data_IF_926872999591
#
_entry.id   IF_926872999591
#
_cell.length_a   1.000
_cell.length_b   1.000
_cell.length_c   1.000
_cell.angle_alpha   90.00
_cell.angle_beta   90.00
_cell.angle_gamma   90.00
#
_symmetry.space_group_name_H-M   'P 1'
#
loop_
_entity.id
_entity.type
_entity.pdbx_description
1 polymer ?
#
# COMPACT_ATOMS: atom_id res chain seq x y z
N UNK A 1 8.03 7.39 -3.07
CA UNK A 1 6.85 6.82 -4.13
C UNK A 1 5.81 6.37 -3.62
N UNK A 2 6.29 5.38 -2.52
CA UNK A 2 4.78 4.56 -1.64
C UNK A 2 4.05 5.85 -0.79
N UNK A 3 4.63 6.69 -0.13
CA UNK A 3 4.09 7.78 0.29
C UNK A 3 3.14 8.47 -0.24
N UNK A 4 3.31 8.70 -1.71
CA UNK A 4 2.34 9.13 -2.94
C UNK A 4 1.13 8.26 -3.05
N UNK A 5 1.58 6.86 -3.08
CA UNK A 5 0.57 6.39 -3.33
C UNK A 5 -0.85 5.85 -2.46
N UNK A 6 -0.10 5.93 -1.05
CA UNK A 6 -0.70 5.33 -0.50
C UNK A 6 -1.32 7.01 0.04
N UNK A 7 -1.40 7.98 0.33
CA UNK A 7 -1.90 8.98 1.15
C UNK A 7 -2.65 10.22 0.11
N UNK A 8 -2.16 10.10 -1.54
CA UNK A 8 -2.91 10.81 -2.51
C UNK A 8 -3.85 9.47 -3.04
N UNK A 9 -3.71 8.14 -3.00
CA UNK A 9 -4.49 7.05 -4.08
C UNK A 9 -5.20 7.07 -2.68
N UNK A 10 -5.56 7.96 -1.60
CA UNK A 10 -6.82 7.42 -0.44
C UNK A 10 -6.98 5.96 -0.29
N UNK A 11 -5.24 5.25 -0.15
CA UNK A 11 -5.19 3.79 0.53
C UNK A 11 -5.72 3.42 1.97
N UNK A 12 -5.21 4.91 2.28
CA UNK A 12 -5.74 4.83 4.18
C UNK A 12 -6.38 6.33 4.63
N UNK A 13 -7.71 6.16 5.61
CA UNK A 13 -8.45 6.97 5.71
C UNK A 13 -7.74 7.63 7.08
N UNK A 14 -7.37 8.83 6.77
CA UNK A 14 -6.82 9.54 7.62
C UNK A 14 -7.39 10.27 8.69
N UNK A 15 -9.27 10.11 8.34
CA UNK A 15 -9.81 10.62 9.70
C UNK A 15 -10.05 9.84 10.87
N UNK A 16 -9.72 8.53 10.61
CA UNK A 16 -9.14 7.26 11.58
C UNK A 16 -8.44 7.89 12.29
N UNK A 17 -7.62 8.37 12.46
CA UNK A 17 -6.70 8.76 13.14
C UNK A 17 -6.38 9.88 13.90
N UNK A 18 -7.72 10.66 13.98
CA UNK A 18 -7.92 12.15 14.21
C UNK A 18 -8.54 11.17 15.66
N UNK A 19 -8.28 12.04 16.74
CA UNK A 19 -9.12 11.82 18.29
C UNK A 19 -9.71 13.18 18.95
N UNK A 20 -9.13 13.72 18.93
CA UNK A 20 -9.05 15.23 19.10
C UNK A 20 -9.02 16.27 17.78
N UNK A 21 -10.24 16.63 17.02
CA UNK A 21 -9.81 17.77 15.95
C UNK A 21 -8.87 18.79 16.47
N UNK A 22 -7.45 19.03 15.63
CA UNK A 22 -6.85 19.81 15.93
C UNK A 22 -5.79 19.56 17.31
N UNK A 23 -6.20 18.76 17.94
CA UNK A 23 -4.91 18.56 19.13
C UNK A 23 -4.67 17.67 19.00
N UNK A 24 -4.92 16.37 19.12
CA UNK A 24 -4.33 15.19 19.33
C UNK A 24 -4.86 13.80 17.71
N UNK A 25 -3.84 13.49 17.91
CA UNK A 25 -4.37 12.33 16.37
C UNK A 25 -3.66 10.95 16.63
N UNK A 26 -3.43 9.81 16.60
CA UNK A 26 -2.77 9.04 15.69
C UNK A 26 -1.67 9.30 14.75
N UNK A 27 -0.20 8.93 15.43
CA UNK A 27 0.81 8.81 14.18
C UNK A 27 1.50 7.50 13.57
N UNK A 28 0.81 7.29 12.31
CA UNK A 28 1.04 6.03 11.65
C UNK A 28 2.60 5.94 11.16
N UNK A 29 3.36 4.84 11.86
CA UNK A 29 4.34 4.67 10.70
C UNK A 29 4.29 2.95 10.41
N UNK A 30 4.93 3.40 9.12
CA UNK A 30 5.34 2.17 8.21
C UNK A 30 6.60 1.98 7.86
N UNK A 31 7.64 0.95 8.79
CA UNK A 31 8.88 0.81 8.46
C UNK A 31 8.95 -1.00 7.56
N UNK A 32 9.61 -0.57 6.52
CA UNK A 32 9.97 -1.89 5.69
C UNK A 32 11.18 -2.07 5.82
N UNK A 33 11.28 -3.30 6.09
CA UNK A 33 13.12 -4.32 6.49
C UNK A 33 13.07 -5.34 5.01
N UNK A 34 14.35 -5.29 4.41
CA UNK A 34 14.12 -6.18 3.09
C UNK A 34 15.27 -6.93 3.80
N UNK A 35 15.26 -8.01 3.89
CA UNK A 35 15.58 -9.53 4.35
C UNK A 35 17.05 -9.98 2.95
N UNK A 36 16.08 -10.16 2.05
CA UNK A 36 16.89 -10.19 0.76
C UNK A 36 15.53 -10.72 -0.31
N UNK A 37 16.26 -10.02 -1.59
CA UNK A 37 15.80 -9.44 -2.99
C UNK A 37 16.29 -10.18 -3.48
N UNK A 38 15.13 -10.76 -4.77
CA UNK A 38 15.16 -11.96 -5.80
C UNK A 38 14.78 -10.27 -7.03
N UNK A 39 14.98 -9.10 -6.60
CA UNK A 39 14.30 -8.07 -7.84
C UNK A 39 12.89 -7.59 -6.98
N UNK A 40 12.59 -7.06 -8.01
CA UNK A 40 10.38 -6.34 -8.32
C UNK A 40 10.49 -6.29 -6.52
N UNK A 41 11.49 -5.85 -5.74
CA UNK A 41 11.35 -5.29 -4.32
C UNK A 41 10.07 -4.23 -4.41
N UNK A 42 9.57 -3.28 -5.46
CA UNK A 42 8.42 -2.45 -4.74
C UNK A 42 7.38 -3.17 -4.37
N UNK A 43 6.78 -4.40 -5.59
CA UNK A 43 5.72 -4.69 -5.65
C UNK A 43 5.38 -5.85 -3.94
N UNK A 44 6.63 -6.42 -4.33
CA UNK A 44 6.36 -6.91 -2.58
C UNK A 44 6.29 -6.07 -1.71
N UNK A 45 7.47 -5.35 -1.32
CA UNK A 45 7.06 -4.24 -0.34
C UNK A 45 5.30 -3.45 -0.24
N UNK A 46 4.56 -3.36 -1.46
CA UNK A 46 3.85 -2.82 -1.76
C UNK A 46 2.65 -3.66 -1.33
N UNK A 47 2.30 -4.82 -1.31
CA UNK A 47 1.64 -5.89 -0.57
C UNK A 47 2.26 -6.23 0.64
N UNK A 48 3.33 -6.18 1.26
CA UNK A 48 3.84 -6.32 2.99
C UNK A 48 2.91 -4.82 3.11
N UNK A 49 3.14 -3.71 2.87
CA UNK A 49 2.58 -3.01 3.07
C UNK A 49 0.73 -3.10 3.34
N UNK A 50 0.10 -3.85 2.47
CA UNK A 50 -1.15 -4.08 2.24
C UNK A 50 -1.53 -5.12 3.83
N UNK A 51 -1.06 -6.14 3.89
CA UNK A 51 -0.70 -7.21 4.72
C UNK A 51 -0.80 -6.53 6.48
N UNK A 52 0.73 -5.58 6.33
CA UNK A 52 0.65 -5.11 7.66
C UNK A 52 -0.78 -4.47 7.88
N UNK A 53 -1.17 -3.62 7.17
CA UNK A 53 -2.01 -2.72 7.47
C UNK A 53 -3.50 -3.46 8.00
N UNK A 54 -4.05 -4.37 7.46
CA UNK A 54 -4.68 -5.24 7.37
C UNK A 54 -4.61 -6.18 8.74
N UNK A 55 -3.67 -6.27 9.29
CA UNK A 55 -3.24 -6.73 10.42
C UNK A 55 -2.99 -5.51 11.38
N UNK A 56 -3.40 -4.19 11.76
CA UNK A 56 -2.93 -3.44 12.29
C UNK A 56 -4.34 -2.52 12.68
N UNK A 57 -4.25 -3.22 14.60
CA UNK A 57 -5.60 -2.72 14.92
C UNK A 57 -4.83 -1.46 15.61
N UNK A 58 -5.89 -0.20 15.47
CA UNK A 58 -5.51 1.52 16.15
C UNK A 58 -6.18 1.10 17.81
N UNK A 59 -5.75 1.47 18.39
CA UNK A 59 -6.02 1.47 20.13
C UNK A 59 -7.56 2.48 20.04
N UNK A 60 -8.24 2.10 20.27
CA UNK A 60 -9.71 2.50 20.73
C UNK A 60 -8.90 3.83 21.73
N UNK A 61 -9.93 4.93 21.57
CA UNK A 61 -9.27 6.28 22.39
C UNK A 61 -10.99 6.98 23.49
N UNK A 62 -10.78 6.97 24.59
CA UNK A 62 -12.02 7.31 25.24
C UNK A 62 -11.27 8.67 25.92
N UNK A 63 -12.07 9.83 25.59
CA UNK A 63 -11.73 11.22 25.58
C UNK A 63 -12.94 11.83 27.19
N UNK A 64 -12.24 11.86 28.33
CA UNK A 64 -12.95 12.50 29.30
C UNK A 64 -13.80 14.00 29.14
N UNK A 65 -15.15 13.69 29.12
CA UNK A 65 -15.63 15.45 29.17
C UNK A 65 -15.94 15.98 30.18
N UNK A 66 -15.30 17.26 30.12
CA UNK A 66 -14.72 18.25 31.26
C UNK A 66 -14.11 19.28 30.80
N UNK A 67 -12.83 18.93 30.22
CA UNK A 67 -11.88 20.02 29.52
C UNK A 67 -12.53 21.38 28.65
N UNK A 68 -12.40 22.42 29.57
CA UNK A 68 -12.36 23.97 28.67
C UNK A 68 -11.98 23.81 27.22
N UNK A 69 -12.13 24.33 26.17
CA UNK A 69 -11.63 24.29 24.92
C UNK A 69 -10.20 24.92 25.13
N UNK A 70 -9.87 25.28 25.97
CA UNK A 70 -8.24 25.96 26.33
C UNK A 70 -7.40 24.50 26.91
N UNK A 71 -7.90 23.72 27.09
CA UNK A 71 -7.65 22.35 27.88
C UNK A 71 -6.83 21.22 27.42
N UNK A 72 -5.47 21.00 27.50
CA UNK A 72 -5.20 19.94 27.29
C UNK A 72 -6.36 18.42 27.18
N UNK A 73 -6.89 17.79 25.84
CA UNK A 73 -7.95 16.94 26.45
C UNK A 73 -7.18 15.74 27.42
N UNK A 74 -7.80 15.27 28.65
CA UNK A 74 -7.50 13.58 29.40
C UNK A 74 -8.20 12.56 28.16
N UNK A 75 -7.07 11.67 28.04
CA UNK A 75 -7.37 10.18 26.89
C UNK A 75 -6.86 9.70 27.67
N UNK A 76 -7.99 8.03 27.38
CA UNK A 76 -7.39 6.96 27.99
C UNK A 76 -7.71 6.20 26.97
N UNK A 77 -6.51 5.34 26.51
CA UNK A 77 -6.01 4.70 25.24
C UNK A 77 -6.28 2.93 25.69
N UNK A 78 -6.98 2.51 25.39
CA UNK A 78 -7.80 1.01 25.38
C UNK A 78 -6.90 -0.22 25.04
N UNK A 79 -6.59 -0.84 26.36
CA UNK A 79 -5.46 -2.37 25.31
C UNK A 79 -6.31 -3.44 24.84
N UNK A 80 -7.66 -3.22 25.10
CA UNK A 80 -8.54 -4.50 24.75
C UNK A 80 -9.38 -4.05 23.65
N UNK A 81 -10.13 -2.96 22.94
CA UNK A 81 -10.46 -2.70 21.75
C UNK A 81 -9.61 -1.53 21.21
N UNK A 82 -9.52 -2.29 19.71
CA UNK A 82 -9.27 -1.62 18.41
C UNK A 82 -9.74 -1.26 17.13
N UNK A 83 -9.78 -0.24 16.62
CA UNK A 83 -10.25 -0.62 15.50
C UNK A 83 -9.25 -0.64 14.50
N UNK A 84 -9.88 -1.27 13.29
CA UNK A 84 -9.12 -2.02 11.67
C UNK A 84 -9.28 -0.78 10.73
N UNK A 85 -8.00 -0.74 10.40
CA UNK A 85 -7.91 -0.15 9.06
C UNK A 85 -8.71 -0.74 8.13
N UNK A 86 -9.63 -0.03 7.41
CA UNK A 86 -10.40 -0.71 5.70
C UNK A 86 -9.43 -0.78 4.51
N UNK A 87 -8.56 -2.15 4.25
CA UNK A 87 -7.63 -2.23 3.47
C UNK A 87 -8.21 -2.47 1.76
N UNK A 88 -9.43 -2.07 1.81
CA UNK A 88 -10.37 -2.31 0.21
C UNK A 88 -9.40 -1.37 -0.77
N UNK A 89 -9.84 -0.43 -0.21
CA UNK A 89 -8.81 0.71 -1.00
C UNK A 89 -7.08 1.16 -1.14
N UNK A 90 -6.88 0.23 -0.29
CA UNK A 90 -5.17 -0.17 -0.65
C UNK A 90 -4.77 -0.93 -1.68
N UNK A 91 -4.04 0.04 -2.67
CA UNK A 91 -3.59 -0.58 -4.01
C UNK A 91 -2.47 -1.33 -3.77
N UNK A 92 -2.16 -2.25 -5.08
CA UNK A 92 -1.42 -3.36 -5.06
C UNK A 92 -0.81 -2.50 -6.20
N UNK A 93 0.97 -2.74 -6.35
CA UNK A 93 1.68 -2.49 -7.41
C UNK A 93 2.41 -3.63 -8.08
N UNK A 94 1.92 -3.55 -9.34
CA UNK A 94 2.48 -3.71 -10.52
C UNK A 94 3.68 -3.34 -11.27
N UNK A 95 5.08 -3.72 -11.37
CA UNK A 95 6.00 -3.18 -12.34
C UNK A 95 6.25 -4.17 -13.86
N UNK A 96 6.56 -3.58 -14.47
CA UNK A 96 6.80 -3.76 -16.11
C UNK A 96 7.85 -3.37 -16.21
N UNK A 97 8.56 -4.31 -16.48
CA UNK A 97 10.30 -3.60 -16.49
C UNK A 97 10.39 -4.07 -18.56
N UNK A 98 11.24 -2.97 -18.85
CA UNK A 98 11.45 -2.52 -20.65
C UNK A 98 12.52 -3.96 -21.01
N UNK A 99 12.25 -5.32 -21.98
CA UNK A 99 13.55 -5.88 -22.26
C UNK A 99 13.65 -5.51 -23.63
N UNK A 100 13.99 -4.89 -24.36
CA UNK A 100 14.17 -4.69 -25.87
C UNK A 100 13.31 -3.92 -25.73
N UNK A 101 12.52 -4.54 -27.01
CA UNK A 101 10.70 -4.69 -27.58
C UNK A 101 10.02 -4.73 -26.91
N UNK A 102 9.85 -5.48 -25.84
CA UNK A 102 8.89 -6.06 -25.04
C UNK A 102 8.94 -5.74 -23.60
N UNK A 103 8.10 -6.40 -22.74
CA UNK A 103 8.64 -5.72 -20.71
C UNK A 103 8.02 -7.80 -20.72
N UNK A 104 8.46 -7.51 -19.54
CA UNK A 104 8.10 -8.57 -18.43
C UNK A 104 7.82 -7.71 -17.03
N UNK A 105 7.15 -8.65 -16.57
CA UNK A 105 6.13 -8.31 -14.99
C UNK A 105 6.67 -8.85 -14.13
N UNK A 106 7.23 -8.23 -12.72
CA UNK A 106 7.98 -8.92 -11.83
C UNK A 106 9.09 -9.95 -12.09
N UNK A 107 10.45 -8.53 -12.75
CA UNK A 107 11.56 -8.68 -12.92
C UNK A 107 11.83 -9.18 -11.74
N UNK A 108 13.23 -10.37 -12.00
CA UNK A 108 13.86 -11.27 -11.30
C UNK A 108 15.34 -9.90 -11.25
N UNK A 109 16.15 -10.22 -10.26
CA UNK A 109 17.04 -9.54 -10.08
C UNK A 109 18.28 -9.09 -11.44
N UNK A 110 18.45 -10.41 -12.17
CA UNK A 110 18.88 -11.01 -13.41
C UNK A 110 18.69 -10.33 -14.01
N UNK A 111 17.09 -10.22 -14.35
CA UNK A 111 16.34 -9.47 -15.72
C UNK A 111 16.60 -8.23 -15.03
N UNK A 112 16.60 -7.61 -13.75
CA UNK A 112 16.43 -6.11 -13.68
C UNK A 112 17.78 -5.80 -14.40
N UNK A 113 19.12 -6.39 -14.04
CA UNK A 113 20.53 -6.20 -14.11
C UNK A 113 20.65 -5.72 -15.62
N UNK A 114 19.94 -6.29 -16.72
CA UNK A 114 19.90 -6.16 -18.23
C UNK A 114 19.08 -4.78 -18.27
N UNK A 115 18.40 -3.88 -17.49
CA UNK A 115 16.92 -3.03 -17.91
C UNK A 115 17.67 -2.11 -18.12
N UNK A 116 16.51 -1.29 -19.11
CA UNK A 116 16.63 0.25 -19.56
C UNK A 116 15.88 1.17 -18.81
N UNK A 117 14.81 1.02 -18.59
CA UNK A 117 13.74 0.86 -17.72
C UNK A 117 12.66 0.10 -16.86
N UNK A 118 11.61 0.71 -16.15
CA UNK A 118 10.44 -0.09 -16.12
C UNK A 118 9.59 1.00 -15.32
N UNK A 119 8.18 0.25 -16.00
CA UNK A 119 6.73 1.39 -14.79
C UNK A 119 6.27 0.59 -14.10
N UNK A 120 6.38 1.10 -12.38
CA UNK A 120 5.39 0.43 -11.78
C UNK A 120 3.76 1.50 -11.70
N UNK A 121 3.25 0.59 -11.49
CA UNK A 121 1.86 0.95 -11.95
C UNK A 121 0.94 0.53 -10.61
N UNK A 122 0.56 1.64 -9.66
CA UNK A 122 -0.55 0.74 -8.39
C UNK A 122 -1.74 0.92 -8.67
N UNK A 123 -2.66 -0.12 -8.36
CA UNK A 123 -4.02 -0.32 -8.76
C UNK A 123 -4.56 -0.79 -7.58
N UNK A 124 -5.81 -0.10 -7.50
CA UNK A 124 -6.67 -0.74 -6.43
C UNK A 124 -7.96 -1.47 -6.54
N UNK A 125 -8.92 -1.99 -5.47
CA UNK A 125 -9.59 -2.97 -5.98
C UNK A 125 -10.72 -2.72 -6.93
N UNK A 126 -11.00 -1.32 -7.33
CA UNK A 126 -11.95 -0.95 -8.27
C UNK A 126 -11.06 -0.69 -9.52
N UNK A 127 -10.30 -1.06 -10.19
CA UNK A 127 -9.64 -1.19 -11.00
C UNK A 127 -9.11 0.31 -11.34
N UNK A 128 -9.01 1.52 -10.79
CA UNK A 128 -8.73 2.55 -10.65
C UNK A 128 -6.96 2.52 -10.09
N UNK A 129 -6.24 3.69 -11.69
CA UNK A 129 -4.89 4.03 -10.93
C UNK A 129 -4.51 4.66 -9.64
N UNK A 130 -3.94 4.48 -8.93
CA UNK A 130 -3.33 5.18 -7.88
C UNK A 130 -2.25 6.06 -8.09
N UNK A 131 -1.43 5.56 -8.74
CA UNK A 131 -0.52 5.99 -9.28
C UNK A 131 0.66 5.45 -9.84
N UNK A 132 1.77 6.23 -10.86
CA UNK A 132 2.51 5.83 -12.05
C UNK A 132 3.61 5.95 -11.65
N UNK A 133 4.59 5.30 -11.50
CA UNK A 133 6.36 5.89 -12.31
C UNK A 133 6.97 5.20 -12.77
N UNK A 134 7.81 6.00 -13.46
CA UNK A 134 8.68 5.23 -14.76
C UNK A 134 10.07 5.27 -13.65
N UNK A 135 10.76 4.42 -13.94
CA UNK A 135 12.52 4.63 -13.14
C UNK A 135 13.20 4.05 -14.89
N UNK A 136 14.54 4.22 -14.64
CA UNK A 136 15.39 4.72 -15.85
C UNK A 136 15.81 5.41 -17.03
N UNK A 137 16.46 5.23 -17.80
CA UNK A 137 16.72 5.85 -18.72
C UNK A 137 15.99 6.11 -19.94
N UNK A 138 15.33 4.47 -20.39
CA UNK A 138 14.84 4.87 -21.73
C UNK A 138 13.74 5.26 -21.82
N UNK A 139 13.28 6.03 -23.06
CA UNK A 139 12.21 6.53 -23.60
C UNK A 139 11.10 5.33 -23.70
N UNK A 140 9.84 5.82 -23.53
CA UNK A 140 8.86 5.40 -23.91
C UNK A 140 7.89 5.52 -25.32
N UNK A 141 7.49 4.77 -26.20
CA UNK A 141 6.32 5.36 -26.95
C UNK A 141 4.88 5.24 -25.85
N UNK A 142 4.16 6.43 -26.32
CA UNK A 142 2.82 6.46 -25.19
C UNK A 142 2.00 5.70 -25.36
N UNK A 143 1.75 4.96 -26.50
CA UNK A 143 1.00 3.69 -26.40
C UNK A 143 1.72 2.55 -25.86
N UNK A 144 2.95 2.01 -25.61
CA UNK A 144 3.11 1.04 -25.16
C UNK A 144 2.95 1.51 -23.61
N UNK A 145 3.37 3.10 -23.14
CA UNK A 145 2.49 2.71 -21.36
C UNK A 145 1.12 2.35 -21.46
N UNK A 146 0.22 2.88 -22.39
CA UNK A 146 -1.36 2.41 -22.00
C UNK A 146 -1.34 0.71 -22.16
N UNK A 147 -0.45 0.26 -23.31
CA UNK A 147 -0.44 -1.28 -23.18
C UNK A 147 -0.29 -1.63 -22.07
N UNK A 148 0.97 -1.09 -21.28
CA UNK A 148 1.35 -1.73 -20.08
C UNK A 148 0.21 -1.59 -18.98
N UNK A 149 -0.56 0.10 -19.04
CA UNK A 149 -1.79 0.21 -18.18
C UNK A 149 -2.68 -0.97 -17.81
N UNK A 150 -3.12 -1.34 -19.33
CA UNK A 150 -4.18 -2.31 -19.58
C UNK A 150 -3.67 -3.81 -18.94
N UNK A 151 -2.53 -3.66 -19.01
CA UNK A 151 -1.75 -4.98 -18.48
C UNK A 151 -1.78 -5.21 -16.88
N UNK A 152 -1.06 -4.12 -16.60
CA UNK A 152 -1.45 -3.85 -14.86
C UNK A 152 -2.58 -4.50 -14.32
N UNK A 153 -3.76 -3.60 -14.87
CA UNK A 153 -5.21 -3.48 -14.20
C UNK A 153 -5.46 -5.30 -14.20
N UNK A 154 -5.26 -6.03 -15.24
CA UNK A 154 -5.46 -7.20 -15.34
C UNK A 154 -4.79 -8.11 -14.62
N UNK A 155 -3.44 -8.16 -14.41
CA UNK A 155 -2.63 -8.72 -13.61
C UNK A 155 -2.60 -8.13 -12.27
N UNK A 156 -3.29 -7.15 -11.89
CA UNK A 156 -2.97 -6.22 -10.02
C UNK A 156 -4.91 -7.24 -9.47
N UNK A 157 -5.97 -7.44 -10.65
CA UNK A 157 -7.10 -8.07 -10.28
C UNK A 157 -6.58 -9.48 -9.54
N UNK A 158 -5.90 -10.49 -10.07
CA UNK A 158 -5.57 -11.65 -9.82
C UNK A 158 -4.52 -11.79 -8.60
N UNK A 159 -3.40 -10.64 -8.68
CA UNK A 159 -3.16 -10.30 -7.28
C UNK A 159 -3.36 -9.95 -6.64
N UNK A 160 -4.57 -8.94 -6.17
CA UNK A 160 -5.45 -8.58 -5.11
C UNK A 160 -6.00 -9.91 -4.60
N UNK A 161 -6.80 -10.55 -5.22
CA UNK A 161 -7.77 -11.73 -4.68
C UNK A 161 -6.50 -12.90 -4.44
N UNK A 162 -5.69 -13.11 -4.90
CA UNK A 162 -4.72 -14.08 -4.37
C UNK A 162 -3.94 -12.81 -2.90
N UNK A 163 -4.05 -12.33 -2.77
CA UNK A 163 -3.35 -11.75 -1.76
C UNK A 163 -4.29 -11.19 -0.55
N UNK A 164 -5.65 -10.98 -0.64
CA UNK A 164 -6.66 -10.82 0.24
C UNK A 164 -7.27 -12.25 0.74
N UNK A 165 -7.13 -13.25 0.07
CA UNK A 165 -7.12 -14.61 0.22
C UNK A 165 -6.31 -15.15 1.10
N UNK A 166 -4.85 -14.76 1.32
CA UNK A 166 -3.87 -15.34 2.29
C UNK A 166 -3.76 -14.50 3.13
N UNK A 167 -4.15 -13.29 3.29
CA UNK A 167 -4.65 -12.41 4.57
C UNK A 167 -5.60 -12.91 5.54
N UNK A 168 -6.77 -13.06 5.07
CA UNK A 168 -7.70 -14.25 5.31
C UNK A 168 -7.68 -14.85 6.15
N UNK A 169 -6.86 -15.49 5.48
CA UNK A 169 -6.48 -17.12 5.84
C UNK A 169 -5.63 -17.12 7.34
N UNK A 170 -4.42 -16.19 7.11
CA UNK A 170 -3.46 -16.19 8.04
C UNK A 170 -4.33 -15.68 9.47
N UNK A 171 -5.04 -14.58 9.04
CA UNK A 171 -6.00 -14.23 10.46
C UNK A 171 -6.71 -15.36 11.05
N UNK A 172 -7.75 -15.99 10.16
CA UNK A 172 -7.89 -17.36 10.61
C UNK A 172 -7.31 -18.06 11.36
N UNK A 173 -6.13 -18.59 11.52
CA UNK A 173 -4.65 -19.07 12.23
C UNK A 173 -4.85 -18.91 13.50
N UNK A 174 -4.62 -17.11 14.19
CA UNK A 174 -4.26 -16.55 14.73
C UNK A 174 -5.54 -16.44 15.67
N UNK A 175 -6.54 -16.90 15.22
CA UNK A 175 -7.28 -17.24 15.83
C UNK A 175 -7.99 -18.41 17.16
N UNK A 176 -6.86 -19.30 16.59
CA UNK A 176 -7.12 -21.01 16.95
C UNK A 176 -5.99 -21.14 18.32
#
# INVERSE_FOLDING_TARGET
MMELIYLLGDGIDLSLLVVVEGKICWDLYIDGLDASSDGNLLDALGASIKAALSNTGIPMVHVAVGASSDEQPQVDISDEEFLQFDTSPVPVIVTLTKVGRHYIVGATSEEESQLSSAVSISVNRKGNICGITKRGGAGYDPSFILDMISVAKHVSEQLINKLDSEIDAAEAEDEL
#
